data_IF_963515190948
#
_entry.id   IF_963515190948
#
_cell.length_a   1.000
_cell.length_b   1.000
_cell.length_c   1.000
_cell.angle_alpha   90.00
_cell.angle_beta   90.00
_cell.angle_gamma   90.00
#
_symmetry.space_group_name_H-M   'P 1'
#
loop_
_entity.id
_entity.type
_entity.pdbx_description
1 polymer ?
#
# COMPACT_ATOMS: atom_id res chain seq x y z
N UNK A 1 -4.75 -9.96 18.04
CA UNK A 1 -3.82 -9.69 17.11
C UNK A 1 -3.43 -11.04 16.76
N UNK A 2 -4.18 -11.32 15.71
CA UNK A 2 -4.10 -12.45 14.82
C UNK A 2 -2.81 -12.58 13.85
N UNK A 3 -1.56 -13.08 14.54
CA UNK A 3 -0.03 -13.15 13.63
C UNK A 3 -0.31 -14.35 13.15
N UNK A 4 -0.50 -14.02 11.54
CA UNK A 4 -0.53 -15.01 10.43
C UNK A 4 0.95 -15.61 10.42
N UNK A 5 1.81 -16.46 10.70
CA UNK A 5 3.27 -16.64 10.09
C UNK A 5 3.22 -17.40 9.63
N UNK A 6 3.87 -17.04 8.35
CA UNK A 6 3.88 -18.31 7.35
C UNK A 6 4.57 -19.32 7.54
N UNK A 7 4.22 -20.61 8.07
CA UNK A 7 4.86 -21.75 8.14
C UNK A 7 6.13 -22.07 6.82
N UNK A 8 7.34 -22.36 7.27
CA UNK A 8 7.93 -22.54 5.69
C UNK A 8 7.95 -23.67 5.20
N UNK A 9 7.83 -24.43 6.13
CA UNK A 9 7.79 -25.99 6.39
C UNK A 9 6.27 -26.43 5.31
N UNK A 10 5.60 -25.69 5.18
CA UNK A 10 4.02 -26.24 4.43
C UNK A 10 4.00 -25.53 3.13
N UNK A 11 4.33 -24.97 2.69
CA UNK A 11 4.14 -23.84 1.48
C UNK A 11 5.08 -24.42 -0.14
N UNK A 12 5.94 -25.06 0.05
CA UNK A 12 6.75 -26.03 -1.29
C UNK A 12 5.90 -26.91 -2.15
N UNK A 13 5.21 -25.98 -3.26
CA UNK A 13 4.79 -26.44 -4.16
C UNK A 13 5.78 -27.37 -5.05
N UNK A 14 6.03 -28.75 -4.71
CA UNK A 14 7.06 -29.34 -5.44
C UNK A 14 6.91 -29.43 -6.83
N UNK A 15 7.68 -28.25 -7.92
CA UNK A 15 7.67 -29.29 -9.71
C UNK A 15 8.95 -29.25 -9.59
N UNK A 16 9.21 -29.76 -10.40
CA UNK A 16 10.72 -30.61 -11.17
C UNK A 16 11.27 -29.43 -12.18
N UNK A 17 12.06 -28.88 -11.60
CA UNK A 17 12.88 -27.74 -12.83
C UNK A 17 12.93 -28.77 -14.23
N UNK A 18 12.87 -28.20 -15.12
CA UNK A 18 13.47 -28.38 -16.84
C UNK A 18 13.98 -27.17 -17.11
N UNK A 19 15.05 -26.58 -17.18
CA UNK A 19 15.14 -25.14 -17.69
C UNK A 19 15.69 -25.05 -19.02
N UNK A 20 15.08 -24.30 -19.70
CA UNK A 20 15.12 -24.41 -21.51
C UNK A 20 15.12 -22.30 -21.58
N UNK A 21 16.74 -22.29 -21.53
CA UNK A 21 16.42 -20.56 -22.07
C UNK A 21 16.10 -20.08 -23.23
N UNK A 22 15.48 -19.09 -23.37
CA UNK A 22 14.42 -18.68 -24.35
C UNK A 22 15.40 -17.33 -24.53
N UNK A 23 16.10 -16.69 -24.90
CA UNK A 23 16.41 -15.46 -25.57
C UNK A 23 15.74 -14.54 -26.67
N UNK A 24 14.98 -13.85 -26.28
CA UNK A 24 14.10 -13.03 -27.35
C UNK A 24 15.05 -11.52 -27.58
N UNK A 25 14.88 -11.81 -29.19
CA UNK A 25 15.56 -10.40 -29.62
C UNK A 25 14.29 -8.80 -29.41
N UNK A 26 15.33 -8.03 -29.52
CA UNK A 26 14.44 -6.55 -29.28
C UNK A 26 14.02 -5.80 -30.74
N UNK A 27 13.29 -5.99 -31.20
CA UNK A 27 13.13 -5.09 -32.24
C UNK A 27 12.85 -3.31 -32.12
N UNK A 28 13.33 -2.43 -32.63
CA UNK A 28 13.05 -1.13 -32.09
C UNK A 28 12.56 -0.27 -33.52
N UNK A 29 10.76 0.03 -32.84
CA UNK A 29 10.21 1.12 -33.12
C UNK A 29 10.34 2.15 -32.75
N UNK A 30 10.03 3.38 -33.49
CA UNK A 30 10.60 5.07 -33.46
C UNK A 30 9.19 5.25 -32.91
N UNK A 31 8.99 6.14 -32.13
CA UNK A 31 7.78 6.72 -31.53
C UNK A 31 7.64 8.03 -32.55
N UNK A 32 6.16 8.14 -32.42
CA UNK A 32 5.40 9.45 -33.15
C UNK A 32 4.91 10.26 -32.40
N UNK A 33 5.24 11.53 -32.18
CA UNK A 33 5.16 12.68 -31.82
C UNK A 33 3.72 13.02 -31.74
N UNK A 34 2.70 13.14 -30.56
CA UNK A 34 1.54 13.81 -30.72
C UNK A 34 1.69 14.70 -29.19
N UNK A 35 1.61 15.66 -29.12
CA UNK A 35 1.58 16.52 -28.30
C UNK A 35 0.68 16.62 -27.06
N UNK A 36 0.28 16.17 -26.21
CA UNK A 36 -0.15 16.01 -24.92
C UNK A 36 0.59 16.97 -23.83
N UNK A 37 -0.37 17.90 -23.13
CA UNK A 37 0.04 18.57 -22.07
C UNK A 37 1.15 17.74 -20.99
N UNK A 38 2.40 17.99 -20.89
CA UNK A 38 3.44 17.56 -19.85
C UNK A 38 2.91 17.65 -18.80
N UNK A 39 2.42 16.58 -17.49
CA UNK A 39 2.16 17.01 -16.40
C UNK A 39 3.77 16.72 -15.95
N UNK A 40 4.02 18.02 -14.80
CA UNK A 40 5.47 18.19 -14.16
C UNK A 40 5.15 16.93 -13.68
N UNK A 41 5.90 15.47 -14.00
CA UNK A 41 6.86 14.81 -12.92
C UNK A 41 7.89 15.00 -12.49
N UNK A 42 7.93 15.71 -11.09
CA UNK A 42 8.54 15.69 -9.70
C UNK A 42 9.13 14.79 -9.56
N UNK A 43 10.64 14.73 -10.71
CA UNK A 43 11.66 13.95 -9.71
C UNK A 43 11.49 14.24 -8.28
N UNK A 44 11.69 12.31 -7.36
CA UNK A 44 12.07 12.59 -5.99
C UNK A 44 13.53 12.70 -6.21
N UNK A 45 13.64 14.02 -5.50
CA UNK A 45 15.72 14.34 -4.72
C UNK A 45 16.41 12.76 -4.54
N UNK A 46 17.31 12.78 -4.58
CA UNK A 46 18.44 11.85 -4.57
C UNK A 46 18.90 11.90 -3.49
N UNK A 47 19.23 10.96 -2.54
CA UNK A 47 19.80 10.80 -1.22
C UNK A 47 20.52 11.83 -0.63
N UNK A 48 21.37 12.39 -1.63
CA UNK A 48 22.30 13.51 -1.13
C UNK A 48 21.78 14.84 -1.15
N UNK A 49 20.86 15.19 -1.60
CA UNK A 49 19.52 16.17 -1.97
C UNK A 49 19.37 16.59 -0.52
N UNK A 50 18.23 15.01 -0.43
CA UNK A 50 17.59 14.84 0.71
C UNK A 50 18.60 15.41 2.07
N UNK A 51 19.55 14.90 1.98
CA UNK A 51 20.85 14.67 3.15
C UNK A 51 20.87 16.20 3.58
N UNK A 52 21.43 16.93 2.30
CA UNK A 52 21.78 18.15 2.29
C UNK A 52 20.62 19.16 3.00
N UNK A 53 19.12 18.60 2.49
CA UNK A 53 17.87 19.69 2.47
C UNK A 53 17.67 19.17 4.16
N UNK A 54 17.92 18.01 4.81
CA UNK A 54 17.30 17.85 6.04
C UNK A 54 18.53 18.81 7.04
N UNK A 55 19.84 18.31 6.48
CA UNK A 55 21.00 19.40 7.68
C UNK A 55 20.76 20.55 7.98
N UNK A 56 20.57 21.41 6.13
CA UNK A 56 19.80 22.88 6.49
C UNK A 56 18.72 23.18 7.10
N UNK A 57 17.85 22.26 7.37
CA UNK A 57 16.39 22.90 8.41
C UNK A 57 17.30 22.38 9.99
N UNK A 58 18.12 21.34 10.07
CA UNK A 58 18.47 21.26 11.61
C UNK A 58 19.30 22.62 11.97
N UNK A 59 20.31 23.02 10.85
CA UNK A 59 20.94 24.38 10.94
C UNK A 59 20.34 25.54 10.88
N UNK A 60 19.04 25.16 10.50
CA UNK A 60 18.18 26.56 10.38
C UNK A 60 16.92 26.58 11.83
N UNK A 61 16.52 25.00 12.27
CA UNK A 61 15.82 24.91 13.63
C UNK A 61 14.35 24.81 12.54
N UNK A 62 14.46 24.64 11.30
CA UNK A 62 13.27 24.94 10.47
C UNK A 62 12.66 23.17 9.83
N UNK A 63 11.74 23.33 9.35
CA UNK A 63 10.95 22.16 8.37
C UNK A 63 10.67 22.78 7.23
N UNK A 64 10.12 21.91 6.27
CA UNK A 64 9.39 22.18 5.59
C UNK A 64 7.55 22.57 5.76
N UNK A 65 7.61 23.68 4.94
CA UNK A 65 6.23 24.39 4.97
C UNK A 65 5.37 24.10 3.33
N UNK A 66 4.16 24.19 3.84
CA UNK A 66 3.17 23.89 2.73
C UNK A 66 2.75 25.85 2.53
N UNK A 67 2.25 26.11 1.31
CA UNK A 67 1.93 27.44 1.14
C UNK A 67 0.41 28.42 2.17
N UNK A 68 0.01 27.58 2.67
CA UNK A 68 -1.29 27.69 3.65
C UNK A 68 -1.45 26.56 4.63
N UNK A 69 -2.29 27.00 5.53
CA UNK A 69 -2.80 26.26 6.35
C UNK A 69 -4.44 25.75 5.91
N UNK A 70 -4.57 24.11 6.02
CA UNK A 70 -6.07 23.59 5.09
C UNK A 70 -6.88 22.84 6.58
N UNK A 71 -7.68 23.61 6.00
CA UNK A 71 -9.34 22.94 6.69
C UNK A 71 -9.80 21.67 5.99
N UNK A 72 -10.16 21.06 6.35
CA UNK A 72 -10.63 20.00 6.53
C UNK A 72 -12.62 19.73 7.16
N UNK A 73 -13.46 19.56 6.71
CA UNK A 73 -14.59 19.84 6.85
C UNK A 73 -14.92 18.16 7.81
N UNK A 74 -14.75 18.26 9.41
CA UNK A 74 -15.33 17.37 9.96
C UNK A 74 -16.42 16.33 9.79
N UNK A 75 -17.16 16.90 8.85
CA UNK A 75 -18.52 15.98 7.97
C UNK A 75 -17.73 15.15 7.16
N UNK A 76 -16.73 15.29 6.58
CA UNK A 76 -15.84 14.64 5.53
C UNK A 76 -15.69 13.24 6.28
N UNK A 77 -15.05 13.27 7.43
CA UNK A 77 -15.15 11.71 8.16
C UNK A 77 -16.30 11.14 8.85
N UNK A 78 -17.07 12.00 8.88
CA UNK A 78 -18.78 11.45 9.47
C UNK A 78 -19.86 10.81 8.84
N UNK A 79 -19.82 11.72 7.73
CA UNK A 79 -20.63 11.37 6.63
C UNK A 79 -20.51 9.92 5.91
N UNK A 80 -21.76 9.43 6.00
CA UNK A 80 -21.87 7.75 5.22
C UNK A 80 -21.97 8.15 3.73
N UNK A 81 -22.59 9.51 3.12
CA UNK A 81 -22.92 9.58 2.10
C UNK A 81 -21.27 9.55 1.47
N UNK A 82 -20.36 10.49 2.36
CA UNK A 82 -19.23 10.83 1.91
C UNK A 82 -18.22 9.50 1.92
N UNK A 83 -18.58 9.20 2.62
CA UNK A 83 -17.78 7.63 2.73
C UNK A 83 -18.29 6.56 1.43
N UNK A 84 -19.65 6.80 1.51
CA UNK A 84 -20.18 5.76 0.13
C UNK A 84 -19.33 6.37 -1.58
N UNK A 85 -19.35 7.77 -1.08
CA UNK A 85 -18.65 8.68 -2.55
C UNK A 85 -17.01 8.18 -2.81
N UNK A 86 -16.54 8.40 -1.50
CA UNK A 86 -14.67 7.52 -1.11
C UNK A 86 -14.84 5.99 -2.17
N UNK A 87 -15.83 5.30 -1.50
CA UNK A 87 -15.45 3.98 -1.73
C UNK A 87 -15.28 3.69 -3.31
N UNK A 88 -16.98 3.99 -3.67
CA UNK A 88 -17.18 4.30 -5.30
C UNK A 88 -16.39 5.31 -6.51
N UNK A 89 -15.89 6.14 -5.86
CA UNK A 89 -15.54 7.23 -6.86
C UNK A 89 -13.49 7.03 -7.07
N UNK A 90 -13.29 6.99 -5.71
CA UNK A 90 -11.89 6.69 -4.88
C UNK A 90 -11.36 4.92 -5.17
N UNK A 91 -11.95 4.38 -4.24
CA UNK A 91 -11.41 3.51 -4.17
C UNK A 91 -11.37 2.26 -5.61
N UNK A 92 -12.91 2.16 -5.44
CA UNK A 92 -12.76 1.03 -6.83
C UNK A 92 -12.40 1.76 -8.07
N UNK A 93 -12.13 2.58 -8.60
CA UNK A 93 -11.80 3.40 -9.65
C UNK A 93 -10.66 3.45 -10.26
N UNK A 94 -9.67 3.95 -8.67
CA UNK A 94 -8.06 4.05 -8.72
C UNK A 94 -7.40 3.15 -9.05
N UNK A 95 -6.27 2.84 -9.36
CA UNK A 95 -5.16 1.56 -9.49
C UNK A 95 -4.19 1.64 -8.05
N UNK A 96 -4.40 0.97 -7.31
CA UNK A 96 -4.04 0.54 -5.66
C UNK A 96 -3.06 -0.52 -5.77
N UNK A 97 -2.20 -0.46 -5.00
CA UNK A 97 -1.55 -1.26 -4.69
C UNK A 97 -2.10 -2.27 -3.58
N UNK A 98 -2.11 -3.29 -3.86
CA UNK A 98 -2.84 -4.19 -3.34
C UNK A 98 -1.88 -5.52 -2.38
N UNK A 99 -0.98 -5.88 -2.88
CA UNK A 99 -0.34 -6.38 -2.32
C UNK A 99 1.46 -6.29 -2.38
N UNK A 100 2.46 -6.61 -2.19
CA UNK A 100 3.43 -6.95 -2.72
C UNK A 100 3.41 -8.15 -3.64
N UNK A 101 4.29 -8.15 -4.73
CA UNK A 101 4.94 -9.02 -5.45
C UNK A 101 5.54 -10.39 -4.93
N UNK A 102 6.60 -10.15 -3.79
CA UNK A 102 6.91 -11.28 -2.86
C UNK A 102 5.59 -11.92 -2.05
N UNK A 103 4.47 -11.57 -1.89
CA UNK A 103 3.33 -11.97 -1.49
C UNK A 103 2.85 -13.46 -2.49
N UNK A 104 2.87 -12.64 -3.68
CA UNK A 104 2.92 -13.70 -4.59
C UNK A 104 4.27 -14.24 -5.42
N UNK A 105 5.31 -14.62 -4.87
CA UNK A 105 6.74 -15.26 -4.90
C UNK A 105 6.43 -16.66 -6.13
N UNK A 106 5.66 -17.56 -5.57
CA UNK A 106 5.40 -18.99 -6.31
C UNK A 106 4.07 -19.16 -6.93
N UNK A 107 4.17 -20.31 -7.97
CA UNK A 107 3.16 -20.22 -8.71
C UNK A 107 2.10 -20.74 -7.75
N UNK A 108 0.72 -20.21 -8.22
CA UNK A 108 -0.51 -20.83 -7.09
C UNK A 108 -0.49 -19.76 -5.51
N UNK A 109 0.66 -19.18 -5.44
CA UNK A 109 0.41 -18.14 -4.47
C UNK A 109 -0.60 -17.23 -4.28
N UNK A 110 -0.97 -17.05 -3.52
CA UNK A 110 -2.50 -16.33 -3.31
C UNK A 110 -2.61 -15.22 -2.69
N UNK A 111 -2.83 -14.23 -2.66
CA UNK A 111 -3.40 -13.22 -1.55
C UNK A 111 -5.12 -12.87 -1.51
N UNK A 112 -5.78 -12.98 -0.89
CA UNK A 112 -7.66 -12.89 -0.69
C UNK A 112 -7.61 -12.01 0.43
N UNK A 113 -7.84 -10.32 -0.06
CA UNK A 113 -9.01 -10.00 0.92
C UNK A 113 -9.48 -9.01 0.75
N UNK A 114 -10.74 -8.48 1.62
CA UNK A 114 -11.73 -7.37 0.62
C UNK A 114 -10.52 -6.08 0.57
N UNK A 115 -10.90 -5.37 -0.78
CA UNK A 115 -10.65 -3.96 -1.86
C UNK A 115 -11.91 -3.03 -1.75
N UNK A 116 -12.12 -2.10 -1.31
CA UNK A 116 -12.97 -1.19 -1.47
C UNK A 116 -14.44 -1.96 -1.11
N UNK A 117 -14.13 -2.43 -0.04
CA UNK A 117 -15.19 -3.86 0.30
C UNK A 117 -15.98 -4.56 -0.26
N UNK A 118 -14.98 -5.09 -1.56
CA UNK A 118 -15.27 -6.05 -2.32
C UNK A 118 -14.15 -7.42 -2.03
N UNK A 119 -14.45 -8.78 -2.29
CA UNK A 119 -13.85 -9.65 -1.84
C UNK A 119 -12.92 -9.72 -3.24
N UNK A 120 -11.38 -9.70 -3.15
CA UNK A 120 -10.42 -10.07 -4.15
C UNK A 120 -9.76 -11.23 -3.69
N UNK A 121 -9.18 -11.72 -5.19
CA UNK A 121 -8.00 -12.31 -5.05
C UNK A 121 -6.93 -12.47 -5.65
N UNK A 122 -5.98 -12.03 -5.57
CA UNK A 122 -4.69 -11.77 -6.27
C UNK A 122 -4.25 -13.40 -6.31
N UNK A 123 -3.75 -13.69 -7.58
CA UNK A 123 -2.77 -15.01 -7.13
C UNK A 123 -1.64 -15.10 -8.61
N UNK A 124 -0.69 -15.85 -8.48
CA UNK A 124 0.30 -16.12 -9.84
C UNK A 124 -0.25 -17.28 -10.41
N UNK A 125 -0.04 -16.76 -11.69
CA UNK A 125 -0.80 -17.52 -12.39
C UNK A 125 0.30 -19.04 -13.23
N UNK A 126 0.23 -19.97 -13.13
CA UNK A 126 1.06 -20.69 -13.85
C UNK A 126 1.92 -20.61 -15.07
N UNK A 127 1.60 -19.43 -15.90
CA UNK A 127 2.59 -19.19 -16.54
C UNK A 127 3.15 -17.54 -15.98
N UNK A 128 3.70 -17.45 -14.67
CA UNK A 128 4.11 -16.79 -13.91
C UNK A 128 3.55 -15.23 -13.80
N UNK A 129 2.38 -15.23 -14.54
CA UNK A 129 1.95 -13.61 -14.00
C UNK A 129 0.66 -13.21 -13.05
N UNK A 130 0.68 -12.43 -12.32
CA UNK A 130 -0.06 -11.89 -11.50
C UNK A 130 -1.05 -11.66 -11.62
N UNK A 131 -2.81 -12.62 -11.06
CA UNK A 131 -3.47 -11.81 -11.52
C UNK A 131 -4.50 -11.58 -10.45
N UNK A 132 -6.02 -11.02 -11.23
CA UNK A 132 -6.65 -10.60 -10.10
C UNK A 132 -7.90 -11.05 -10.33
N UNK A 133 -9.12 -11.46 -9.57
CA UNK A 133 -10.34 -11.99 -9.41
C UNK A 133 -11.38 -11.74 -8.05
N UNK A 134 -12.71 -11.09 -8.89
CA UNK A 134 -13.59 -11.47 -7.56
C UNK A 134 -13.65 -12.07 -6.59
N UNK A 135 -13.41 -12.16 -6.23
CA UNK A 135 -13.71 -13.62 -4.38
C UNK A 135 -14.50 -14.71 -4.28
N UNK A 136 -15.49 -14.66 -5.65
CA UNK A 136 -16.84 -15.30 -5.36
C UNK A 136 -16.90 -16.14 -6.80
N UNK A 137 -17.49 -17.22 -6.34
CA UNK A 137 -17.76 -18.61 -6.84
C UNK A 137 -19.17 -18.43 -8.06
N UNK A 138 -18.46 -18.41 -9.05
CA UNK A 138 -19.90 -18.25 -10.24
C UNK A 138 -20.94 -18.94 -10.23
N UNK A 139 -21.38 -20.14 -9.40
CA UNK A 139 -22.52 -20.70 -9.15
C UNK A 139 -23.27 -20.01 -7.65
N UNK A 140 -23.12 -19.95 -6.74
CA UNK A 140 -23.90 -19.46 -5.83
C UNK A 140 -22.87 -18.42 -4.79
N UNK A 141 -21.66 -17.93 -5.43
CA UNK A 141 -21.17 -16.65 -4.73
C UNK A 141 -20.24 -16.90 -3.80
N UNK A 142 -19.77 -17.86 -3.26
CA UNK A 142 -19.65 -18.32 -2.03
C UNK A 142 -18.21 -17.69 -2.61
N UNK A 143 -17.43 -17.33 -1.20
CA UNK A 143 -16.04 -16.77 -1.39
C UNK A 143 -14.90 -18.35 -1.46
N UNK A 144 -14.07 -18.10 -2.45
CA UNK A 144 -13.20 -19.39 -2.56
C UNK A 144 -12.03 -19.29 -1.39
N UNK A 145 -11.18 -18.38 -0.94
CA UNK A 145 -10.27 -18.47 -0.35
C UNK A 145 -10.35 -17.47 0.35
N UNK A 146 -9.41 -17.63 1.52
CA UNK A 146 -9.22 -16.50 2.44
C UNK A 146 -7.91 -16.06 2.87
N UNK A 147 -7.25 -14.92 3.35
CA UNK A 147 -6.08 -14.37 3.58
C UNK A 147 -5.21 -14.91 2.32
N UNK A 148 -4.26 -15.57 3.27
CA UNK A 148 -2.88 -15.70 1.92
C UNK A 148 -2.40 -17.42 1.54
N UNK A 149 -1.81 -17.86 0.87
CA UNK A 149 -1.67 -19.05 0.87
C UNK A 149 -1.19 -19.58 -0.47
N UNK A 150 -1.23 -20.97 -0.83
CA UNK A 150 -0.22 -21.47 -2.39
C UNK A 150 -1.50 -22.68 -2.63
N UNK A 151 -2.06 -22.47 -4.00
CA UNK A 151 -3.26 -23.46 -4.55
C UNK A 151 -2.92 -23.61 -5.80
N UNK A 152 -3.34 -25.60 -6.39
CA UNK A 152 -2.64 -25.47 -7.72
C UNK A 152 -4.20 -24.65 -8.73
N UNK A 153 -5.68 -24.70 -8.19
CA UNK A 153 -6.89 -24.31 -8.22
C UNK A 153 -7.06 -23.99 -7.23
N UNK A 154 -8.29 -23.11 -7.62
CA UNK A 154 -9.74 -22.96 -6.88
C UNK A 154 -10.80 -23.25 -6.71
N UNK A 155 -10.65 -24.19 -6.06
CA UNK A 155 -11.80 -25.00 -5.48
C UNK A 155 -12.71 -24.57 -4.37
N UNK A 156 -14.31 -24.26 -4.81
CA UNK A 156 -15.00 -23.78 -4.11
C UNK A 156 -15.37 -24.70 -3.00
N UNK A 157 -15.64 -24.64 -2.30
CA UNK A 157 -16.07 -25.89 -0.85
C UNK A 157 -17.56 -25.76 -0.24
N UNK A 158 -18.11 -25.73 -1.37
CA UNK A 158 -19.43 -25.68 -1.42
C UNK A 158 -20.20 -26.91 -2.20
N UNK A 159 -19.52 -26.32 -3.46
CA UNK A 159 -19.88 -27.66 -4.40
C UNK A 159 -19.30 -28.12 -5.52
N UNK A 160 -18.10 -27.71 -4.55
CA UNK A 160 -16.77 -28.19 -5.50
C UNK A 160 -16.64 -27.79 -7.19
N UNK A 161 -17.00 -26.72 -7.56
CA UNK A 161 -16.74 -25.67 -8.65
C UNK A 161 -15.16 -25.61 -8.49
N UNK A 162 -14.35 -25.67 -10.06
CA UNK A 162 -13.02 -25.95 -9.89
C UNK A 162 -12.74 -24.88 -10.71
N UNK A 163 -12.04 -23.91 -10.78
CA UNK A 163 -11.16 -22.63 -11.39
C UNK A 163 -10.12 -22.77 -11.23
N UNK A 164 -9.23 -22.80 -12.75
CA UNK A 164 -7.26 -23.05 -12.66
C UNK A 164 -7.11 -21.50 -12.15
N UNK A 165 -5.93 -20.96 -12.29
CA UNK A 165 -5.09 -20.20 -11.83
C UNK A 165 -5.47 -18.89 -12.89
N UNK A 166 -5.55 -19.10 -13.94
CA UNK A 166 -5.62 -18.35 -14.51
C UNK A 166 -7.43 -17.58 -15.18
N UNK A 167 -8.23 -18.49 -13.63
CA UNK A 167 -9.88 -17.79 -13.42
C UNK A 167 -10.58 -19.04 -14.02
N UNK A 168 -10.52 -19.82 -15.08
CA UNK A 168 -11.42 -20.70 -16.20
C UNK A 168 -12.04 -21.32 -15.30
N UNK A 169 -13.33 -21.51 -15.30
CA UNK A 169 -13.86 -22.86 -14.78
C UNK A 169 -13.21 -24.48 -15.76
N UNK A 170 -12.73 -24.98 -14.85
CA UNK A 170 -12.42 -26.08 -15.32
C UNK A 170 -13.74 -27.57 -14.92
N UNK A 171 -13.55 -27.11 -14.28
CA UNK A 171 -14.58 -28.47 -13.01
C UNK A 171 -15.66 -28.15 -13.14
N UNK A 172 -16.97 -29.16 -13.11
CA UNK A 172 -18.07 -28.78 -12.01
C UNK A 172 -18.27 -30.26 -11.86
N UNK A 173 -18.77 -30.99 -10.74
CA UNK A 173 -19.11 -31.81 -10.34
C UNK A 173 -20.36 -32.34 -10.66
N UNK A 174 -20.67 -33.34 -11.31
CA UNK A 174 -22.30 -34.00 -11.21
C UNK A 174 -22.45 -33.18 -12.85
N UNK A 175 -21.73 -32.61 -13.53
CA UNK A 175 -21.81 -31.68 -14.90
C UNK A 175 -23.45 -31.96 -15.62
N UNK A 176 -23.21 -33.32 -15.69
CA UNK A 176 -24.65 -33.98 -15.86
C UNK A 176 -26.03 -33.30 -15.54
N UNK A 177 -26.23 -32.67 -14.35
CA UNK A 177 -26.76 -31.68 -13.74
C UNK A 177 -27.28 -30.09 -13.81
N UNK A 178 -26.54 -29.58 -15.05
CA UNK A 178 -26.20 -28.39 -15.64
C UNK A 178 -26.31 -28.45 -17.10
N UNK A 179 -26.99 -28.92 -17.71
CA UNK A 179 -27.31 -29.34 -19.10
C UNK A 179 -27.24 -27.81 -19.82
N UNK A 180 -26.74 -27.74 -20.93
CA UNK A 180 -26.26 -26.49 -21.59
C UNK A 180 -25.25 -25.34 -21.17
N UNK A 181 -25.00 -25.90 -20.07
CA UNK A 181 -23.73 -24.44 -19.13
C UNK A 181 -22.52 -24.40 -20.15
N UNK A 182 -21.89 -23.11 -20.60
CA UNK A 182 -20.89 -23.33 -20.87
C UNK A 182 -19.95 -22.59 -19.93
N UNK A 183 -19.31 -24.07 -19.82
CA UNK A 183 -17.95 -23.12 -18.91
C UNK A 183 -17.02 -21.61 -19.36
N UNK A 184 -16.66 -21.71 -20.62
CA UNK A 184 -16.25 -20.39 -21.04
C UNK A 184 -16.92 -19.29 -20.51
N UNK A 185 -18.02 -18.88 -20.27
CA UNK A 185 -18.59 -17.92 -19.61
C UNK A 185 -18.57 -18.02 -18.08
N UNK A 186 -18.50 -19.03 -17.47
CA UNK A 186 -18.95 -19.11 -16.14
C UNK A 186 -17.04 -19.29 -15.54
N UNK A 187 -15.81 -18.27 -16.12
CA UNK A 187 -15.02 -17.84 -15.56
C UNK A 187 -15.11 -17.05 -14.07
N UNK A 188 -13.92 -17.20 -13.20
CA UNK A 188 -13.93 -16.56 -12.80
C UNK A 188 -13.97 -14.24 -12.96
N UNK A 189 -14.58 -13.33 -12.04
CA UNK A 189 -14.89 -11.97 -12.79
C UNK A 189 -13.45 -11.41 -12.63
N UNK A 190 -12.79 -11.06 -13.54
CA UNK A 190 -11.61 -10.25 -13.11
C UNK A 190 -11.56 -8.95 -12.85
N UNK A 191 -10.40 -9.21 -12.30
CA UNK A 191 -10.03 -7.51 -11.75
C UNK A 191 -8.97 -6.84 -12.28
N UNK A 192 -8.76 -6.04 -13.06
CA UNK A 192 -8.07 -5.01 -13.89
C UNK A 192 -6.20 -5.17 -12.43
N UNK A 193 -5.64 -6.01 -13.43
CA UNK A 193 -4.37 -5.95 -12.65
C UNK A 193 -2.98 -5.92 -13.28
N UNK A 194 -2.10 -4.97 -12.08
CA UNK A 194 -0.73 -4.79 -12.92
C UNK A 194 0.20 -5.38 -11.61
N UNK A 195 1.41 -5.84 -11.91
CA UNK A 195 2.84 -6.30 -11.53
C UNK A 195 3.63 -5.21 -11.62
N UNK A 196 3.98 -4.29 -11.08
CA UNK A 196 4.65 -3.59 -11.15
C UNK A 196 6.11 -2.92 -10.23
N UNK A 197 7.13 -2.99 -10.32
CA UNK A 197 7.81 -2.20 -9.03
C UNK A 197 7.88 -3.07 -7.73
N UNK A 198 7.55 -4.58 -7.69
CA UNK A 198 7.79 -5.40 -6.28
C UNK A 198 6.75 -5.31 -6.18
N UNK A 199 5.09 -4.41 -6.88
CA UNK A 199 4.14 -4.53 -6.23
C UNK A 199 3.05 -4.51 -7.25
N UNK A 200 1.75 -5.54 -6.81
CA UNK A 200 0.61 -5.55 -7.12
C UNK A 200 -0.39 -4.63 -7.26
N UNK A 201 -1.06 -4.08 -7.95
CA UNK A 201 -1.99 -3.50 -8.25
C UNK A 201 -3.41 -3.31 -8.52
N UNK A 202 -4.20 -3.04 -7.91
CA UNK A 202 -5.90 -3.60 -8.83
C UNK A 202 -6.24 -2.24 -8.91
N UNK A 203 -7.35 -2.33 -9.88
CA UNK A 203 -9.05 -1.37 -10.01
C UNK A 203 -10.01 -2.25 -10.44
N UNK A 204 -10.72 -2.08 -9.45
CA UNK A 204 -12.21 -2.46 -9.89
C UNK A 204 -12.85 -2.57 -11.13
N UNK A 205 -13.39 -1.36 -10.91
CA UNK A 205 -13.86 -0.44 -11.76
C UNK A 205 -13.49 0.45 -13.27
N UNK A 206 -12.61 0.49 -13.35
CA UNK A 206 -12.20 1.12 -14.36
C UNK A 206 -10.59 0.25 -14.84
N UNK A 207 -10.82 -0.54 -16.17
CA UNK A 207 -9.95 -0.58 -16.88
C UNK A 207 -8.66 0.00 -17.34
N UNK A 208 -9.13 1.19 -17.45
CA UNK A 208 -8.47 2.71 -18.04
C UNK A 208 -7.62 2.89 -17.06
N UNK A 209 -7.35 2.48 -15.73
CA UNK A 209 -6.88 3.24 -14.49
C UNK A 209 -5.19 2.64 -14.81
N UNK A 210 -4.78 1.88 -15.65
CA UNK A 210 -3.37 1.13 -15.67
C UNK A 210 -2.13 3.21 -15.75
N UNK A 211 -2.63 4.07 -16.33
CA UNK A 211 -1.91 4.67 -16.45
C UNK A 211 -1.37 5.48 -15.14
N UNK A 212 -1.86 5.64 -13.81
CA UNK A 212 -2.02 5.87 -12.53
C UNK A 212 -0.71 5.38 -11.99
N UNK A 213 -0.15 4.09 -12.47
CA UNK A 213 0.76 3.79 -11.71
C UNK A 213 2.78 3.88 -12.35
N UNK A 214 2.53 4.84 -13.21
CA UNK A 214 3.50 5.37 -13.74
C UNK A 214 4.46 6.23 -12.71
N UNK A 215 4.10 6.73 -11.70
CA UNK A 215 4.52 7.65 -10.72
C UNK A 215 4.96 7.12 -9.71
N UNK A 216 5.01 5.55 -9.59
CA UNK A 216 5.32 4.82 -8.56
C UNK A 216 6.81 4.41 -8.40
N UNK A 217 7.94 5.13 -7.38
CA UNK A 217 9.22 4.82 -7.64
C UNK A 217 9.45 2.92 -7.50
N UNK A 218 10.81 2.18 -7.91
CA UNK A 218 10.95 0.96 -7.24
C UNK A 218 10.91 0.91 -6.58
N UNK A 219 10.24 0.36 -5.87
CA UNK A 219 10.39 0.36 -3.80
C UNK A 219 11.13 -1.20 -3.40
N UNK A 220 10.79 -2.07 -4.31
CA UNK A 220 11.45 -3.25 -3.91
C UNK A 220 11.88 -3.92 -5.77
N UNK A 221 12.98 -4.43 -5.20
CA UNK A 221 14.08 -5.36 -5.86
C UNK A 221 13.81 -6.89 -5.78
N UNK A 222 13.95 -7.81 -6.36
CA UNK A 222 14.09 -9.22 -6.65
C UNK A 222 14.26 -9.91 -5.40
N UNK A 223 15.22 -9.39 -4.53
CA UNK A 223 16.05 -9.66 -3.62
C UNK A 223 15.06 -9.71 -2.05
N UNK A 224 14.12 -9.06 -2.32
CA UNK A 224 12.90 -8.50 -1.25
C UNK A 224 12.01 -9.68 -0.87
N UNK A 225 12.02 -9.99 0.44
CA UNK A 225 10.89 -11.23 0.71
C UNK A 225 9.97 -10.83 1.88
N UNK A 226 8.77 -11.57 1.87
CA UNK A 226 8.13 -11.26 3.09
C UNK A 226 8.24 -12.31 4.02
N UNK A 227 8.33 -11.22 5.12
CA UNK A 227 8.85 -11.44 7.02
C UNK A 227 7.10 -12.57 7.39
N UNK A 228 6.66 -11.31 6.98
CA UNK A 228 5.11 -11.30 7.91
C UNK A 228 4.13 -10.85 7.29
N UNK A 229 2.91 -11.20 7.67
CA UNK A 229 1.40 -10.10 7.31
C UNK A 229 1.00 -10.19 8.40
N UNK A 230 0.50 -8.77 8.89
CA UNK A 230 -0.82 -8.60 10.04
C UNK A 230 -1.87 -8.21 9.69
N UNK A 231 -2.76 -8.24 10.26
CA UNK A 231 -3.97 -7.70 10.49
C UNK A 231 -4.77 -7.28 11.41
N UNK A 232 -5.06 -5.87 11.43
CA UNK A 232 -5.66 -5.45 12.62
C UNK A 232 -6.98 -4.58 12.57
N UNK A 233 -7.80 -4.05 13.17
CA UNK A 233 -8.82 -3.03 13.13
C UNK A 233 -8.44 -2.43 13.69
N UNK A 234 -9.06 -0.78 13.44
CA UNK A 234 -8.99 0.40 14.68
C UNK A 234 -10.13 1.06 14.29
N UNK A 235 -10.78 1.31 15.65
CA UNK A 235 -12.00 2.07 15.72
C UNK A 235 -11.69 3.43 15.15
N UNK A 236 -11.58 4.34 13.92
CA UNK A 236 -11.12 5.47 13.24
C UNK A 236 -11.67 5.19 11.30
N UNK A 237 -11.76 6.55 11.02
CA UNK A 237 -11.76 6.97 9.75
C UNK A 237 -10.77 6.72 9.48
N UNK A 238 -10.56 5.87 7.89
CA UNK A 238 -9.52 5.70 7.28
C UNK A 238 -8.07 6.92 6.87
N UNK A 239 -9.27 8.16 6.52
CA UNK A 239 -8.14 8.68 6.62
C UNK A 239 -7.56 9.67 7.91
N UNK A 240 -8.07 9.74 9.02
CA UNK A 240 -7.63 10.39 10.80
C UNK A 240 -6.35 9.14 10.52
N UNK A 241 -6.63 7.65 10.39
CA UNK A 241 -5.17 6.58 10.06
C UNK A 241 -4.21 7.32 9.54
N UNK A 242 -4.58 7.70 8.22
CA UNK A 242 -3.32 7.93 7.43
C UNK A 242 -2.49 9.07 7.15
N UNK A 243 -3.46 10.47 7.86
CA UNK A 243 -2.85 11.84 8.55
C UNK A 243 -1.95 11.64 9.19
N UNK A 244 -2.00 10.82 10.27
CA UNK A 244 -0.68 10.17 11.43
C UNK A 244 0.31 9.71 10.37
N UNK A 245 0.38 9.10 9.43
CA UNK A 245 1.64 8.61 8.66
C UNK A 245 2.49 10.02 8.09
N UNK A 246 1.28 11.14 7.73
CA UNK A 246 1.88 12.22 6.66
C UNK A 246 2.49 13.19 7.65
N UNK A 247 2.79 13.63 8.81
CA UNK A 247 3.50 14.22 9.87
C UNK A 247 4.37 13.58 10.48
N UNK A 248 4.91 14.65 11.21
CA UNK A 248 5.70 14.67 12.29
C UNK A 248 5.46 15.65 13.60
N UNK A 249 4.97 15.98 13.13
CA UNK A 249 4.07 17.34 14.78
C UNK A 249 3.96 16.76 16.01
N UNK A 250 3.32 15.28 15.96
CA UNK A 250 2.97 14.48 16.74
C UNK A 250 4.09 13.31 17.40
N UNK A 251 5.27 13.71 16.62
CA UNK A 251 6.37 12.90 17.02
C UNK A 251 6.92 13.26 18.73
N UNK A 252 6.76 14.19 19.18
CA UNK A 252 7.39 14.72 20.62
C UNK A 252 6.46 14.51 21.63
N UNK A 253 4.82 14.54 21.51
CA UNK A 253 4.02 14.53 22.02
C UNK A 253 3.29 13.03 22.14
N UNK A 254 3.34 12.33 21.01
CA UNK A 254 2.49 10.98 21.01
C UNK A 254 3.78 9.72 21.17
N UNK A 255 5.12 10.40 20.73
CA UNK A 255 6.09 9.10 20.77
C UNK A 255 7.25 9.36 21.78
N UNK A 256 7.21 9.51 22.83
CA UNK A 256 7.82 10.22 23.77
C UNK A 256 8.61 9.42 24.41
N UNK A 257 8.72 8.04 24.47
CA UNK A 257 9.75 6.69 24.22
C UNK A 257 9.86 6.12 23.98
N UNK A 258 9.16 6.73 22.03
CA UNK A 258 9.52 5.43 21.01
C UNK A 258 10.18 6.21 20.35
N UNK A 259 9.67 6.89 19.27
CA UNK A 259 10.32 7.59 18.20
C UNK A 259 10.88 8.86 18.21
N UNK A 260 10.41 9.82 19.58
CA UNK A 260 10.96 10.91 19.85
C UNK A 260 12.77 11.09 20.11
N UNK A 261 13.26 10.06 20.91
CA UNK A 261 14.60 10.21 21.64
C UNK A 261 15.34 9.79 20.44
N UNK A 262 14.90 8.82 18.88
CA UNK A 262 15.99 8.88 17.88
C UNK A 262 15.52 9.92 17.45
N UNK A 263 14.45 10.59 17.22
CA UNK A 263 14.04 11.35 15.85
C UNK A 263 14.46 12.98 15.96
N UNK A 264 14.50 13.73 14.78
CA UNK A 264 13.88 14.63 15.54
C UNK A 264 12.38 15.05 15.69
N UNK A 265 12.09 16.36 16.11
CA UNK A 265 10.53 16.80 16.36
C UNK A 265 10.38 17.52 15.37
N UNK A 266 9.14 17.33 14.76
CA UNK A 266 8.82 18.20 13.74
C UNK A 266 9.78 18.28 12.47
N UNK A 267 10.75 17.76 12.53
CA UNK A 267 11.45 18.07 11.36
C UNK A 267 11.17 16.79 10.22
N UNK A 268 10.60 17.75 9.09
CA UNK A 268 9.93 16.91 7.46
C UNK A 268 10.81 17.68 6.65
N UNK A 269 11.12 16.84 5.71
CA UNK A 269 11.10 16.73 4.20
C UNK A 269 10.09 16.43 3.45
N UNK A 270 9.15 17.02 2.84
CA UNK A 270 7.94 16.68 2.08
C UNK A 270 8.44 16.66 0.23
N UNK A 271 7.79 15.66 -0.49
CA UNK A 271 7.97 15.91 -1.53
C UNK A 271 6.45 15.01 -2.46
N UNK A 272 6.30 15.82 -3.50
CA UNK A 272 4.84 15.54 -3.96
C UNK A 272 5.07 14.89 -5.75
N UNK A 273 4.54 13.72 -5.93
CA UNK A 273 4.91 12.88 -7.21
C UNK A 273 3.66 12.50 -7.47
N UNK A 274 2.65 12.64 -8.51
CA UNK A 274 2.00 12.61 -8.98
C UNK A 274 0.81 13.35 -7.69
N UNK A 275 -0.40 11.74 -7.43
CA UNK A 275 -0.83 12.04 -6.42
C UNK A 275 -0.32 11.29 -5.17
N UNK A 276 0.82 10.58 -5.14
CA UNK A 276 1.80 10.64 -4.43
C UNK A 276 2.22 11.43 -3.34
N UNK A 277 3.28 10.78 -2.54
CA UNK A 277 3.96 11.74 -1.46
C UNK A 277 4.79 11.04 -0.89
N UNK A 278 6.63 11.48 -0.99
CA UNK A 278 7.34 10.97 0.15
C UNK A 278 7.46 11.87 1.38
N UNK A 279 7.91 11.43 2.70
CA UNK A 279 8.48 12.42 3.82
C UNK A 279 9.61 11.22 4.60
N UNK A 280 9.98 12.85 4.61
CA UNK A 280 11.58 12.11 5.20
C UNK A 280 11.86 12.78 6.66
N UNK A 281 11.57 11.50 7.84
CA UNK A 281 11.91 12.33 9.43
C UNK A 281 13.04 11.22 9.30
N UNK A 282 14.11 12.41 9.65
CA UNK A 282 15.41 12.25 9.98
C UNK A 282 16.10 11.72 11.74
N UNK A 283 16.41 10.93 11.90
CA UNK A 283 17.29 10.48 13.24
C UNK A 283 18.09 11.37 13.60
N UNK A 284 18.73 11.62 14.83
CA UNK A 284 19.20 12.79 15.53
C UNK A 284 20.43 12.19 14.97
N UNK A 285 21.27 11.27 14.40
CA UNK A 285 22.31 10.39 13.88
C UNK A 285 22.80 11.19 12.72
N UNK A 286 21.79 11.79 11.92
CA UNK A 286 22.21 12.00 10.44
C UNK A 286 23.37 12.84 10.56
N UNK A 287 23.39 13.67 11.45
CA UNK A 287 24.39 14.76 11.60
C UNK A 287 26.04 13.99 11.74
N UNK A 288 26.11 12.24 11.96
CA UNK A 288 27.39 12.02 11.77
C UNK A 288 27.39 12.54 9.65
N UNK A 289 26.71 12.45 9.01
CA UNK A 289 26.89 12.96 7.54
C UNK A 289 27.21 14.19 7.33
N UNK A 290 27.50 14.74 8.23
CA UNK A 290 27.90 16.28 7.62
C UNK A 290 29.65 16.53 7.23
N UNK A 291 30.33 15.10 8.10
CA UNK A 291 31.66 14.72 7.61
C UNK A 291 31.92 14.16 6.68
N UNK A 292 31.06 13.37 6.01
CA UNK A 292 31.11 12.40 5.02
C UNK A 292 30.88 13.22 3.67
N UNK A 293 31.45 12.64 2.12
CA UNK A 293 31.48 13.72 1.28
C UNK A 293 29.90 13.31 0.55
N UNK A 294 29.73 14.29 -0.22
CA UNK A 294 27.89 13.82 -0.97
C UNK A 294 28.05 12.79 -1.37
N UNK A 295 28.82 11.84 -2.30
CA UNK A 295 28.97 11.34 -3.23
C UNK A 295 28.97 9.85 -2.35
N UNK A 296 29.33 9.94 -1.24
CA UNK A 296 29.65 8.74 -0.19
C UNK A 296 28.52 8.77 0.96
N UNK A 297 27.46 9.65 1.09
CA UNK A 297 26.16 9.80 1.86
C UNK A 297 24.97 8.79 1.27
N UNK A 298 24.88 8.37 2.59
CA UNK A 298 22.80 7.34 2.55
C UNK A 298 22.02 7.44 3.60
N UNK A 299 21.28 7.66 3.03
CA UNK A 299 20.21 7.83 4.03
C UNK A 299 19.60 6.24 4.71
N UNK A 300 19.92 5.15 4.02
CA UNK A 300 20.06 3.91 4.59
C UNK A 300 20.10 4.55 6.61
N UNK A 301 19.16 4.41 7.48
CA UNK A 301 19.34 4.04 8.62
C UNK A 301 19.94 5.13 9.37
N UNK A 302 19.83 6.38 8.56
CA UNK A 302 19.61 8.21 8.57
C UNK A 302 18.41 8.71 8.86
N UNK A 303 17.42 7.68 8.18
CA UNK A 303 16.15 8.77 8.28
C UNK A 303 14.83 7.30 8.23
N UNK A 304 13.47 7.83 8.43
CA UNK A 304 12.58 6.81 7.95
C UNK A 304 12.05 7.27 6.55
N UNK A 305 11.61 7.10 5.75
CA UNK A 305 11.09 7.35 4.49
C UNK A 305 9.83 6.82 4.87
N UNK A 306 8.62 7.41 4.44
CA UNK A 306 7.25 6.75 4.63
C UNK A 306 6.43 7.55 2.81
N UNK A 307 6.38 6.66 2.25
CA UNK A 307 5.74 7.10 1.06
C UNK A 307 4.33 6.62 1.11
N UNK A 308 3.13 7.40 0.95
CA UNK A 308 2.04 7.23 0.54
C UNK A 308 1.62 7.23 -1.00
N UNK A 309 0.89 5.95 -1.07
CA UNK A 309 0.65 5.95 -2.29
C UNK A 309 -0.41 5.75 -2.42
N UNK A 310 -1.34 6.91 -3.27
CA UNK A 310 -2.73 6.86 -3.23
C UNK A 310 -3.49 5.89 -3.54
N UNK A 311 -4.46 5.94 -2.87
CA UNK A 311 -5.33 6.47 -2.15
C UNK A 311 -4.72 6.34 -0.37
N UNK A 312 -4.42 5.11 0.05
CA UNK A 312 -4.23 4.22 1.00
C UNK A 312 -3.63 3.25 1.56
N UNK A 313 -2.34 3.50 1.07
CA UNK A 313 -0.85 2.82 1.25
C UNK A 313 0.11 3.27 1.91
N UNK A 314 0.51 2.68 2.71
CA UNK A 314 1.70 3.89 3.07
C UNK A 314 2.76 3.15 3.40
N UNK A 315 3.88 3.21 3.05
CA UNK A 315 5.18 2.49 2.89
C UNK A 315 6.01 2.57 3.54
N UNK A 316 6.61 2.59 4.32
CA UNK A 316 7.86 3.07 6.05
C UNK A 316 9.32 2.25 5.65
N UNK A 317 9.98 3.30 5.24
CA UNK A 317 11.45 2.22 5.11
C UNK A 317 12.32 2.37 6.26
N UNK A 318 12.47 1.44 7.02
CA UNK A 318 13.14 1.40 8.34
C UNK A 318 14.81 0.56 7.86
N UNK A 319 15.82 0.42 9.03
CA UNK A 319 17.31 0.08 8.60
C UNK A 319 17.00 -1.52 8.08
N UNK A 320 16.26 -2.18 8.45
CA UNK A 320 16.10 -3.44 8.43
C UNK A 320 14.75 -4.68 7.75
N UNK A 321 13.87 -3.11 7.28
CA UNK A 321 12.72 -3.37 6.82
C UNK A 321 11.89 -2.66 6.06
N UNK A 322 11.04 -3.22 5.19
CA UNK A 322 10.36 -2.17 5.12
C UNK A 322 8.47 -2.72 5.04
N UNK A 323 7.47 -1.82 5.80
CA UNK A 323 6.56 -1.87 6.09
C UNK A 323 5.26 -1.39 4.90
N UNK A 324 4.86 -1.98 4.13
CA UNK A 324 3.90 -1.85 3.71
C UNK A 324 2.46 -2.06 3.96
N UNK A 325 1.84 -1.13 4.50
CA UNK A 325 0.67 -0.81 5.26
C UNK A 325 -0.62 -0.29 4.51
N UNK A 326 -1.42 -1.13 3.92
CA UNK A 326 -2.85 -1.18 3.59
C UNK A 326 -3.81 -0.57 4.39
N UNK A 327 -4.61 0.44 3.89
CA UNK A 327 -5.72 1.22 5.02
C UNK A 327 -6.88 0.51 4.32
N UNK A 328 -7.79 -0.52 4.70
CA UNK A 328 -8.58 -0.62 4.13
C UNK A 328 -10.05 0.14 5.10
N UNK A 329 -10.98 0.74 4.26
CA UNK A 329 -12.30 1.45 5.17
C UNK A 329 -13.02 0.46 4.93
N UNK A 330 -13.26 -0.02 6.32
CA UNK A 330 -14.51 -1.02 6.43
C UNK A 330 -16.05 -0.20 6.91
N UNK A 331 -15.83 1.23 7.53
CA UNK A 331 -16.90 2.13 7.71
C UNK A 331 -16.47 3.31 7.87
N UNK A 332 -17.48 4.19 7.91
CA UNK A 332 -16.50 5.83 8.32
C UNK A 332 -16.26 5.36 9.73
N UNK A 333 -16.56 5.01 10.30
CA UNK A 333 -15.66 4.76 11.70
C UNK A 333 -14.68 3.74 11.80
N UNK A 334 -14.02 2.92 10.53
CA UNK A 334 -13.68 1.83 10.92
C UNK A 334 -12.41 1.66 9.84
N UNK A 335 -11.45 1.37 10.10
CA UNK A 335 -10.46 0.90 9.38
C UNK A 335 -10.10 -0.15 9.79
N UNK A 336 -9.84 -1.29 8.58
CA UNK A 336 -8.81 -2.11 9.02
C UNK A 336 -7.32 -2.38 8.30
N UNK A 337 -6.21 -2.52 9.17
CA UNK A 337 -4.85 -2.47 8.47
C UNK A 337 -4.19 -3.91 8.09
N UNK A 338 -3.87 -3.69 6.80
CA UNK A 338 -3.08 -4.66 6.56
C UNK A 338 -1.94 -4.68 6.45
N UNK A 339 -0.81 -4.74 7.01
CA UNK A 339 1.09 -4.58 6.62
C UNK A 339 1.51 -5.61 6.73
N UNK A 340 2.60 -5.86 5.65
CA UNK A 340 3.37 -6.42 4.72
C UNK A 340 4.66 -5.80 5.31
N UNK A 341 5.45 -6.88 6.08
CA UNK A 341 6.54 -6.96 6.55
C UNK A 341 7.66 -7.20 5.83
N UNK A 342 8.25 -6.79 5.26
CA UNK A 342 9.58 -7.16 4.01
C UNK A 342 10.79 -6.89 4.51
N UNK A 343 11.51 -7.61 3.83
CA UNK A 343 13.39 -7.52 4.23
C UNK A 343 13.94 -8.40 2.98
N UNK A 344 15.26 -7.64 2.94
CA UNK A 344 16.04 -7.96 2.02
C UNK A 344 16.88 -8.60 2.68
N UNK A 345 17.03 -8.98 4.05
CA UNK A 345 18.38 -9.25 4.95
C UNK A 345 18.14 -10.67 5.82
N UNK A 346 16.72 -11.53 5.36
CA UNK A 346 15.99 -12.67 5.69
C UNK A 346 17.17 -13.77 5.86
N UNK A 347 17.75 -13.90 4.89
CA UNK A 347 18.91 -15.05 4.37
C UNK A 347 20.42 -14.87 5.25
N UNK A 348 20.76 -13.40 6.17
CA UNK A 348 21.45 -13.26 6.41
C UNK A 348 21.30 -14.21 8.09
N UNK A 349 22.41 -14.44 8.61
CA UNK A 349 22.51 -15.54 9.84
C UNK A 349 21.84 -14.74 11.04
N UNK A 350 21.81 -13.27 10.92
CA UNK A 350 21.26 -12.81 12.80
C UNK A 350 19.99 -11.94 11.68
N UNK A 351 19.61 -12.08 10.56
CA UNK A 351 19.02 -11.30 9.56
C UNK A 351 17.62 -10.94 10.07
N UNK A 352 16.73 -12.44 10.72
CA UNK A 352 15.49 -12.87 11.04
C UNK A 352 15.46 -12.11 12.05
N UNK A 353 16.10 -12.00 13.21
CA UNK A 353 16.40 -11.30 14.62
C UNK A 353 16.34 -9.86 14.23
N UNK A 354 17.11 -9.55 13.31
CA UNK A 354 17.42 -8.33 13.09
C UNK A 354 15.57 -7.37 12.52
N UNK A 355 15.19 -8.28 12.11
CA UNK A 355 14.05 -7.44 11.03
C UNK A 355 12.82 -8.11 12.42
N UNK A 356 13.16 -8.84 13.28
CA UNK A 356 11.99 -9.08 14.08
C UNK A 356 12.15 -7.95 15.17
N UNK A 357 13.30 -7.64 15.33
CA UNK A 357 13.28 -6.55 16.72
C UNK A 357 13.16 -5.13 15.81
N UNK A 358 13.66 -4.72 14.98
CA UNK A 358 12.95 -3.40 13.93
C UNK A 358 11.74 -3.79 14.04
N UNK A 359 10.56 -4.92 13.75
CA UNK A 359 8.95 -4.67 13.52
C UNK A 359 8.42 -4.39 15.11
N UNK A 360 9.18 -5.01 15.95
CA UNK A 360 8.49 -4.83 17.42
C UNK A 360 8.86 -3.47 17.88
N UNK A 361 9.79 -2.57 17.99
CA UNK A 361 9.78 -1.40 17.63
C UNK A 361 9.40 -0.48 17.09
N UNK A 362 8.67 -1.08 15.65
CA UNK A 362 7.68 -0.11 15.08
C UNK A 362 6.64 -0.25 15.37
N UNK A 363 6.08 -1.67 16.32
CA UNK A 363 4.70 -2.18 16.28
C UNK A 363 4.75 -1.38 17.62
N UNK A 364 4.91 -0.72 18.61
CA UNK A 364 5.31 -0.10 19.56
C UNK A 364 4.47 1.44 19.33
N UNK A 365 5.21 1.70 18.88
CA UNK A 365 4.98 3.09 17.54
C UNK A 365 3.72 3.59 17.38
N UNK A 366 3.48 2.40 16.26
CA UNK A 366 2.25 2.10 15.79
C UNK A 366 0.87 2.09 16.47
N UNK A 367 1.13 1.70 17.92
CA UNK A 367 -0.02 0.96 18.84
C UNK A 367 -0.04 2.74 19.67
N UNK A 368 0.82 3.37 19.56
CA UNK A 368 0.38 4.85 20.27
C UNK A 368 -0.37 5.67 19.15
N UNK A 369 0.31 5.81 17.78
CA UNK A 369 -0.50 6.22 16.75
C UNK A 369 -1.94 5.53 16.39
N UNK A 370 -2.58 4.09 16.60
CA UNK A 370 -3.85 3.91 16.79
C UNK A 370 -4.75 4.67 17.71
N UNK A 371 -3.76 4.77 18.99
CA UNK A 371 -4.53 5.24 19.88
C UNK A 371 -5.12 6.78 20.12
N UNK A 372 -4.24 7.38 19.13
CA UNK A 372 -4.31 8.87 19.19
C UNK A 372 -5.47 8.86 17.95
N UNK A 373 -5.36 7.87 16.80
CA UNK A 373 -6.50 7.84 16.19
C UNK A 373 -8.05 7.58 16.50
N UNK A 374 -7.46 6.30 17.36
CA UNK A 374 -9.63 6.26 18.05
C UNK A 374 -9.79 7.50 18.99
N UNK A 375 -8.45 7.99 19.70
CA UNK A 375 -9.12 9.49 20.49
C UNK A 375 -9.83 10.15 19.73
N UNK A 376 -9.23 10.52 18.39
CA UNK A 376 -9.70 11.90 17.46
C UNK A 376 -10.89 11.47 16.78
N UNK A 377 -11.24 10.04 16.46
CA UNK A 377 -12.86 9.36 16.29
C UNK A 377 -13.69 9.96 17.32
N UNK A 378 -13.48 9.63 18.31
CA UNK A 378 -14.04 9.44 19.33
C UNK A 378 -14.84 11.30 19.56
N UNK A 379 -13.37 11.80 19.74
CA UNK A 379 -13.42 13.30 19.77
C UNK A 379 -14.55 13.90 18.53
N UNK A 380 -14.73 13.36 17.75
CA UNK A 380 -15.61 13.74 16.25
C UNK A 380 -17.60 13.83 17.09
N UNK A 381 -17.97 12.91 18.22
CA UNK A 381 -18.80 12.93 18.44
C UNK A 381 -19.05 14.50 19.43
N UNK A 382 -18.45 14.94 20.00
CA UNK A 382 -17.91 16.14 20.87
C UNK A 382 -18.98 17.29 19.50
N UNK A 383 -18.31 17.45 18.15
CA UNK A 383 -19.11 18.51 17.97
C UNK A 383 -18.04 19.51 18.20
N UNK A 384 -17.08 19.43 18.35
CA UNK A 384 -16.51 21.14 18.95
C UNK A 384 -15.73 21.25 17.71
N UNK A 385 -15.81 20.85 16.63
CA UNK A 385 -15.01 21.40 15.64
C UNK A 385 -16.06 21.22 14.16
N UNK A 386 -15.93 22.40 13.53
CA UNK A 386 -16.50 22.71 12.48
C UNK A 386 -15.52 21.74 11.04
N UNK A 387 -14.21 22.35 11.51
CA UNK A 387 -13.23 22.38 10.71
C UNK A 387 -12.31 20.85 11.54
N UNK A 388 -10.89 20.00 11.03
CA UNK A 388 -9.89 19.91 11.24
C UNK A 388 -8.73 20.87 10.65
N UNK A 389 -7.69 21.17 11.36
CA UNK A 389 -6.73 22.42 10.97
C UNK A 389 -5.40 21.63 10.92
N UNK A 390 -4.82 21.72 9.52
CA UNK A 390 -3.47 21.34 8.94
C UNK A 390 -2.64 22.33 9.10
N UNK A 391 -1.61 22.53 10.03
CA UNK A 391 -0.31 23.65 9.78
C UNK A 391 0.30 23.42 8.95
N UNK A 392 1.18 24.35 8.31
CA UNK A 392 1.78 24.74 7.56
C UNK A 392 3.31 23.30 7.36
N UNK A 393 3.31 22.86 8.04
CA UNK A 393 4.22 21.81 8.16
C UNK A 393 3.52 20.38 8.45
N UNK A 394 2.21 20.35 7.94
CA UNK A 394 1.11 18.94 7.40
C UNK A 394 0.89 19.33 6.32
N UNK A 395 1.94 19.93 4.65
CA UNK A 395 1.73 20.14 4.12
C UNK A 395 1.40 18.99 2.71
N UNK A 396 1.40 17.29 3.62
CA UNK A 396 1.60 16.39 3.17
C UNK A 396 0.02 15.81 2.95
N UNK A 397 -0.49 15.95 3.93
CA UNK A 397 -2.12 15.90 4.52
C UNK A 397 -2.88 16.99 3.74
N UNK A 398 -2.39 18.00 3.31
CA UNK A 398 -3.12 18.83 2.68
C UNK A 398 -2.99 18.23 0.91
N UNK A 399 -1.96 18.21 0.55
CA UNK A 399 -1.73 17.29 -0.94
C UNK A 399 -2.89 16.15 -0.92
N UNK A 400 -2.51 15.15 0.21
CA UNK A 400 -3.51 13.88 0.11
C UNK A 400 -5.15 14.41 0.05
N UNK A 401 -5.66 15.40 1.01
CA UNK A 401 -6.97 16.25 0.85
C UNK A 401 -7.45 16.60 -0.81
N UNK A 402 -6.36 17.43 -0.77
CA UNK A 402 -6.75 18.01 -2.63
C UNK A 402 -7.29 17.16 -3.38
N UNK A 403 -5.97 15.91 -3.35
CA UNK A 403 -6.33 14.91 -4.64
C UNK A 403 -7.49 14.24 -4.11
N UNK A 404 -8.17 14.08 -3.31
CA UNK A 404 -9.32 13.34 -3.04
C UNK A 404 -10.51 13.94 -3.19
N UNK A 405 -10.60 15.50 -2.74
CA UNK A 405 -11.38 16.19 -3.34
C UNK A 405 -11.61 16.36 -4.44
N UNK A 406 -11.02 16.37 -5.44
CA UNK A 406 -10.16 16.42 -7.01
C UNK A 406 -10.70 15.49 -7.71
N UNK A 407 -10.74 14.33 -7.24
CA UNK A 407 -11.51 13.40 -7.68
C UNK A 407 -12.76 12.95 -7.70
N UNK A 408 -13.32 13.23 -6.15
CA UNK A 408 -14.67 13.16 -6.16
C UNK A 408 -15.42 14.04 -7.18
N UNK A 409 -14.79 15.84 -7.18
CA UNK A 409 -15.50 16.52 -7.59
C UNK A 409 -16.03 16.32 -9.05
N UNK A 410 -14.64 15.77 -9.43
CA UNK A 410 -14.86 15.67 -10.96
C UNK A 410 -15.53 14.33 -11.45
N UNK A 411 -15.95 13.47 -10.59
CA UNK A 411 -16.40 12.29 -10.96
C UNK A 411 -18.15 12.40 -9.84
N UNK A 412 -18.66 13.25 -9.47
CA UNK A 412 -19.98 13.77 -8.90
C UNK A 412 -20.49 14.62 -9.58
N UNK A 413 -19.37 15.26 -10.48
CA UNK A 413 -20.45 16.88 -11.07
C UNK A 413 -20.39 18.20 -9.58
N UNK A 414 -20.35 17.91 -9.01
CA UNK A 414 -20.59 18.67 -7.47
C UNK A 414 -19.09 19.66 -7.77
N UNK A 415 -19.86 20.91 -7.76
CA UNK A 415 -18.93 22.42 -7.81
C UNK A 415 -18.89 23.13 -6.81
#
# INVERSE_FOLDING_TARGET
MNVIHPNPARFACHVGHNTKSCRSKRTGGKPGQHGGRTAMTTQLADEASIIDRILRHIDAKSTDLSDGVWHEAVEHYLSQERFAAEIEHVFRRTLTPFCPSAALAEIGAYVARDAAMTPVVAIRGADGVARAFRNACRHRGVQLVDGAGCRKALTCRYHGWTYGLDGRLRGIPDEYGFPGLDKSTHGLVPVTCIERDGLVFVSQDDPAATSDASDTPALFGDDWTLYATTSQEVEANWKIVAEGFLEGYHIRSTHQDTFYPLQYDNLNVIEAFGRNSRISFPYRRIEKLRNVPPGERSTTGMLTHVYHLFPNVMLSTFPTNRLMTVLEPLAADRTRLVTYTLSNRIAAEDGRAAVAQGRDFVTAGAAEDREMARAAQRGLAARANAHFTFGLFEGAIRHFHQNLAAIIESRTGAR
#
